data_IF_309544874970
#
_entry.id   IF_309544874970
#
_cell.length_a   1.000
_cell.length_b   1.000
_cell.length_c   1.000
_cell.angle_alpha   90.00
_cell.angle_beta   90.00
_cell.angle_gamma   90.00
#
_symmetry.space_group_name_H-M   'P 1'
#
loop_
_entity.id
_entity.type
_entity.pdbx_description
1 polymer ?
#
# COMPACT_ATOMS: atom_id res chain seq x y z
N UNK A 1 26.67 29.50 -6.80
CA UNK A 1 25.24 29.48 -6.21
C UNK A 1 24.42 28.17 -7.12
N UNK A 2 24.39 27.05 -7.16
CA UNK A 2 23.66 25.87 -8.36
C UNK A 2 22.58 26.31 -7.96
N UNK A 3 21.69 27.15 -8.99
CA UNK A 3 20.21 27.26 -9.01
C UNK A 3 19.47 25.16 -9.49
N UNK A 4 19.52 24.41 -8.35
CA UNK A 4 19.05 23.63 -8.36
C UNK A 4 17.11 23.80 -9.02
N UNK A 5 17.70 22.91 -10.42
CA UNK A 5 16.14 23.19 -10.78
C UNK A 5 14.58 22.86 -10.17
N UNK A 6 13.85 23.48 -10.16
CA UNK A 6 12.46 23.03 -9.11
C UNK A 6 12.68 21.32 -9.46
N UNK A 7 12.24 20.89 -8.33
CA UNK A 7 11.85 19.14 -8.71
C UNK A 7 11.06 19.05 -9.68
N UNK A 8 10.94 18.51 -10.84
CA UNK A 8 9.94 17.89 -12.00
C UNK A 8 9.02 17.86 -11.40
N UNK A 9 7.48 18.39 -12.61
CA UNK A 9 6.05 18.48 -11.66
C UNK A 9 5.69 17.11 -11.49
N UNK A 10 5.00 16.56 -10.49
CA UNK A 10 4.68 15.49 -10.65
C UNK A 10 3.10 15.38 -11.73
N UNK A 11 4.36 13.70 -12.32
CA UNK A 11 3.38 13.23 -13.64
C UNK A 11 1.79 12.84 -13.20
N UNK A 12 0.94 13.81 -14.23
CA UNK A 12 -0.29 13.18 -14.09
C UNK A 12 -0.82 12.12 -14.74
N UNK A 13 -1.78 10.86 -14.40
CA UNK A 13 -2.04 9.40 -14.76
C UNK A 13 -3.34 9.70 -15.08
N UNK A 14 -3.65 9.82 -15.89
CA UNK A 14 -4.86 9.33 -16.82
C UNK A 14 -6.40 8.53 -16.16
N UNK A 15 -5.84 7.63 -15.09
CA UNK A 15 -6.29 6.83 -14.45
C UNK A 15 -7.19 7.72 -12.78
N UNK A 16 -8.17 7.43 -12.57
CA UNK A 16 -8.72 7.62 -11.07
C UNK A 16 -8.06 6.81 -9.56
N UNK A 17 -7.82 7.65 -9.01
CA UNK A 17 -7.40 7.26 -7.46
C UNK A 17 -8.17 6.19 -7.43
N UNK A 18 -9.02 5.97 -7.34
CA UNK A 18 -10.15 4.72 -7.01
C UNK A 18 -10.01 4.00 -7.91
N UNK A 19 -9.86 3.60 -9.36
CA UNK A 19 -9.44 2.69 -10.22
C UNK A 19 -7.96 2.20 -9.79
N UNK A 20 -6.94 2.22 -9.38
CA UNK A 20 -5.76 2.24 -9.09
C UNK A 20 -6.05 1.20 -7.83
N UNK A 21 -6.37 2.25 -6.90
CA UNK A 21 -6.73 1.47 -5.56
C UNK A 21 -7.77 -0.06 -5.71
N UNK A 22 -8.56 0.15 -6.51
CA UNK A 22 -10.04 -0.77 -7.06
C UNK A 22 -8.52 -2.18 -7.67
N UNK A 23 -7.61 -1.79 -8.60
CA UNK A 23 -6.99 -3.08 -9.29
C UNK A 23 -5.60 -3.58 -7.55
N UNK A 24 -5.62 -2.95 -6.93
CA UNK A 24 -4.86 -3.58 -5.86
C UNK A 24 -5.84 -4.55 -5.34
N UNK A 25 -7.48 -4.06 -4.98
CA UNK A 25 -7.65 -4.60 -4.18
C UNK A 25 -8.24 -5.67 -4.95
N UNK A 26 -8.45 -6.13 -6.45
CA UNK A 26 -9.07 -7.18 -6.88
C UNK A 26 -8.16 -8.34 -7.41
N UNK A 27 -6.76 -7.24 -7.46
CA UNK A 27 -5.71 -8.03 -8.11
C UNK A 27 -4.45 -8.93 -7.18
N UNK A 28 -4.57 -8.12 -6.48
CA UNK A 28 -3.02 -7.95 -5.59
C UNK A 28 -1.67 -7.47 -6.05
N UNK A 29 -2.45 -6.44 -6.85
CA UNK A 29 -1.11 -5.63 -7.82
C UNK A 29 -1.36 -4.57 -8.44
N UNK A 30 -1.09 -3.87 -9.15
CA UNK A 30 -1.36 -2.73 -9.92
C UNK A 30 -0.95 -3.70 -11.28
N UNK A 31 -2.13 -3.69 -12.07
CA UNK A 31 -2.35 -4.30 -13.65
C UNK A 31 -1.88 -2.81 -14.62
N UNK A 32 -2.32 -1.49 -14.25
CA UNK A 32 -1.89 -0.62 -15.55
C UNK A 32 -0.78 -0.07 -15.28
N UNK A 33 0.64 -0.52 -15.08
CA UNK A 33 1.52 -0.73 -14.91
C UNK A 33 1.95 0.52 -15.79
N UNK A 34 1.45 0.39 -16.94
CA UNK A 34 2.06 0.61 -18.44
C UNK A 34 1.21 2.21 -17.87
N UNK A 35 0.55 2.80 -17.95
CA UNK A 35 0.08 3.46 -17.43
C UNK A 35 1.03 4.78 -16.62
N UNK A 36 1.76 4.47 -16.07
CA UNK A 36 2.66 5.07 -14.99
C UNK A 36 4.23 4.40 -15.68
N UNK A 37 4.08 4.28 -17.18
CA UNK A 37 5.57 3.90 -17.60
C UNK A 37 6.39 3.06 -16.97
N UNK A 38 5.50 2.02 -16.41
CA UNK A 38 6.25 0.60 -16.02
C UNK A 38 5.62 -0.45 -16.81
N UNK A 39 6.91 -0.90 -17.21
CA UNK A 39 6.52 -2.42 -18.18
C UNK A 39 7.21 -3.65 -17.13
N UNK A 40 6.40 -4.36 -17.06
CA UNK A 40 6.59 -5.68 -16.25
C UNK A 40 7.53 -6.38 -17.27
N UNK A 41 7.74 -5.97 -18.20
CA UNK A 41 9.18 -7.33 -19.24
C UNK A 41 10.16 -6.52 -19.48
N UNK A 42 10.37 -4.83 -18.66
CA UNK A 42 11.69 -4.43 -18.86
C UNK A 42 12.68 -4.29 -17.58
N UNK A 43 13.61 -4.34 -17.57
CA UNK A 43 14.60 -4.05 -16.32
C UNK A 43 14.34 -2.81 -15.62
N UNK A 44 14.98 -2.84 -14.45
CA UNK A 44 15.29 -1.73 -13.23
C UNK A 44 15.61 -0.56 -14.67
N UNK A 45 16.90 -0.55 -15.01
CA UNK A 45 17.76 0.58 -15.35
C UNK A 45 16.87 1.43 -17.00
N UNK A 46 15.96 0.38 -17.32
CA UNK A 46 14.72 1.29 -18.38
C UNK A 46 13.67 2.25 -17.38
N UNK A 47 13.63 1.51 -16.13
CA UNK A 47 13.05 2.58 -15.38
C UNK A 47 13.58 3.75 -15.13
N UNK A 48 14.52 3.29 -14.47
CA UNK A 48 15.70 4.47 -13.90
C UNK A 48 16.06 5.63 -15.13
N UNK A 49 16.04 5.24 -16.07
CA UNK A 49 16.44 6.04 -17.36
C UNK A 49 15.03 6.78 -17.92
N UNK A 50 13.76 6.38 -17.25
CA UNK A 50 12.49 7.44 -17.46
C UNK A 50 12.13 7.91 -16.28
N UNK A 51 12.79 8.47 -15.71
CA UNK A 51 13.23 9.16 -14.40
C UNK A 51 12.53 8.67 -12.84
N UNK A 52 12.33 7.29 -12.84
CA UNK A 52 12.62 6.71 -11.74
C UNK A 52 13.76 6.74 -10.55
N UNK A 53 13.43 7.09 -9.41
CA UNK A 53 14.75 7.17 -8.34
C UNK A 53 14.18 6.08 -7.15
N UNK A 54 15.99 5.29 -7.03
CA UNK A 54 15.69 4.42 -6.08
C UNK A 54 15.23 4.90 -4.50
N UNK A 55 14.50 4.08 -3.81
CA UNK A 55 14.02 4.75 -2.61
C UNK A 55 15.47 4.36 -1.65
N UNK A 56 16.01 3.60 -1.64
CA UNK A 56 17.80 3.59 -1.18
C UNK A 56 18.50 3.35 -1.77
N UNK A 57 19.65 5.06 -1.09
CA UNK A 57 20.83 4.25 -1.62
C UNK A 57 21.46 3.21 -2.20
N UNK A 58 21.13 2.55 -1.07
CA UNK A 58 21.95 1.12 -0.96
C UNK A 58 21.54 -0.01 -2.64
N UNK A 59 22.40 -0.23 -3.14
CA UNK A 59 21.48 -1.75 -4.59
C UNK A 59 21.85 -2.64 -3.81
N UNK A 60 20.44 -3.42 -3.75
CA UNK A 60 20.26 -5.02 -3.42
C UNK A 60 20.27 -5.54 -4.37
N UNK A 61 19.50 -7.12 -4.20
CA UNK A 61 18.82 -7.55 -5.06
C UNK A 61 17.35 -7.63 -5.48
N UNK A 62 16.52 -6.98 -4.12
CA UNK A 62 15.58 -6.51 -4.14
C UNK A 62 15.29 -4.72 -4.20
N UNK A 63 15.04 -4.23 -5.14
CA UNK A 63 15.53 -2.55 -5.30
C UNK A 63 13.91 -2.17 -5.19
N UNK A 64 13.64 -1.22 -4.65
CA UNK A 64 12.71 -0.30 -4.61
C UNK A 64 13.05 0.94 -5.29
N UNK A 65 11.52 1.22 -5.99
CA UNK A 65 12.12 2.25 -6.80
C UNK A 65 10.93 3.16 -6.07
N UNK A 66 11.02 4.53 -6.39
CA UNK A 66 9.50 5.87 -5.98
C UNK A 66 9.63 6.74 -7.57
N UNK A 67 8.78 7.33 -7.13
CA UNK A 67 7.90 8.51 -8.11
C UNK A 67 6.83 9.18 -7.86
N UNK A 68 7.38 10.32 -7.57
CA UNK A 68 5.93 11.31 -7.57
C UNK A 68 4.78 11.42 -8.77
N UNK A 69 3.67 10.96 -8.28
CA UNK A 69 2.82 11.46 -9.32
C UNK A 69 1.28 12.13 -8.60
N UNK A 70 0.38 12.02 -9.56
CA UNK A 70 -0.48 12.89 -9.78
C UNK A 70 -2.13 11.89 -10.27
N UNK A 71 -2.52 11.36 -9.01
CA UNK A 71 -3.93 10.69 -9.87
C UNK A 71 -5.81 11.61 -9.78
N UNK A 72 -6.39 11.21 -10.41
CA UNK A 72 -7.70 12.05 -10.48
C UNK A 72 -8.61 11.54 -9.55
N UNK A 73 -9.04 12.53 -8.42
CA UNK A 73 -9.97 11.98 -7.52
C UNK A 73 -10.91 13.01 -7.40
N UNK A 74 -11.89 12.58 -6.65
CA UNK A 74 -13.03 13.60 -5.80
C UNK A 74 -12.54 14.95 -5.56
N UNK A 75 -12.51 16.33 -6.18
CA UNK A 75 -11.88 17.21 -5.65
C UNK A 75 -10.84 17.90 -6.32
N UNK A 76 -10.18 16.77 -7.71
CA UNK A 76 -9.16 17.46 -8.12
C UNK A 76 -7.68 16.30 -7.98
N UNK A 77 -7.07 16.67 -8.52
CA UNK A 77 -5.58 16.43 -9.15
C UNK A 77 -4.96 15.52 -7.16
N UNK A 78 -4.83 14.45 -6.94
CA UNK A 78 -4.10 13.91 -5.85
C UNK A 78 -2.70 13.61 -5.98
N UNK A 79 -2.01 14.24 -5.14
CA UNK A 79 -0.17 14.09 -4.88
C UNK A 79 -0.40 12.37 -4.16
N UNK A 80 1.01 11.69 -4.76
CA UNK A 80 0.90 10.41 -4.03
C UNK A 80 2.19 9.84 -4.44
N UNK A 81 3.25 8.78 -3.69
CA UNK A 81 4.04 8.54 -4.42
C UNK A 81 3.66 6.87 -5.23
N UNK A 82 4.24 6.38 -6.26
CA UNK A 82 4.25 4.97 -6.38
C UNK A 82 5.45 4.16 -5.72
N UNK A 83 5.29 3.05 -5.16
CA UNK A 83 6.68 2.63 -5.36
C UNK A 83 6.94 0.99 -5.40
N UNK A 84 7.53 0.75 -7.16
CA UNK A 84 7.37 -0.50 -7.35
C UNK A 84 8.57 -1.00 -7.11
N UNK A 85 8.27 -2.64 -6.67
CA UNK A 85 9.21 -3.68 -6.30
C UNK A 85 10.23 -3.99 -7.16
N UNK A 86 11.27 -4.46 -7.35
CA UNK A 86 11.87 -5.08 -8.21
C UNK A 86 13.31 -6.30 -7.94
N UNK A 87 13.06 -7.33 -8.36
CA UNK A 87 14.19 -8.36 -7.96
C UNK A 87 14.80 -8.52 -8.87
N UNK A 88 16.25 -8.44 -9.34
CA UNK A 88 17.32 -8.36 -9.87
C UNK A 88 16.87 -8.24 -11.12
N UNK A 89 16.40 -6.51 -11.30
CA UNK A 89 15.70 -5.61 -12.40
C UNK A 89 14.50 -6.29 -12.95
N UNK A 90 14.00 -7.27 -12.66
CA UNK A 90 12.80 -7.55 -12.83
C UNK A 90 11.45 -6.69 -12.09
N UNK A 91 10.15 -6.45 -12.20
CA UNK A 91 9.32 -5.82 -11.77
C UNK A 91 8.76 -7.30 -11.32
N UNK A 92 8.31 -6.44 -9.95
CA UNK A 92 7.46 -7.67 -8.81
C UNK A 92 6.20 -7.19 -8.48
N UNK A 93 6.01 -5.37 -8.37
CA UNK A 93 4.80 -5.34 -8.18
C UNK A 93 4.76 -3.66 -7.50
N UNK A 94 3.80 -3.02 -6.90
CA UNK A 94 4.16 -1.98 -6.40
C UNK A 94 3.47 -1.82 -5.41
N UNK A 95 3.95 -1.08 -4.15
CA UNK A 95 2.93 0.03 -3.23
C UNK A 95 2.59 1.42 -3.53
N UNK A 96 1.65 1.88 -2.80
CA UNK A 96 1.12 3.22 -3.24
C UNK A 96 1.21 4.07 -2.05
N UNK A 97 2.01 5.32 -2.18
CA UNK A 97 1.91 6.06 -0.30
C UNK A 97 1.08 7.39 -0.68
N UNK A 98 0.20 7.88 -0.03
CA UNK A 98 -0.69 8.65 -0.29
C UNK A 98 -0.76 9.71 0.97
N UNK A 99 0.51 10.60 0.59
CA UNK A 99 0.91 11.83 1.18
C UNK A 99 0.09 12.48 2.40
N UNK A 100 -0.90 12.77 1.94
CA UNK A 100 -2.20 14.01 2.96
C UNK A 100 -2.72 12.51 3.59
N UNK A 101 -2.72 11.25 3.07
CA UNK A 101 -3.78 10.76 3.30
C UNK A 101 -5.04 10.65 3.08
N UNK A 102 -5.98 9.32 3.05
CA UNK A 102 -7.41 9.67 1.92
C UNK A 102 -8.22 9.35 4.11
N UNK A 103 -9.10 10.21 3.97
CA UNK A 103 -10.11 9.58 4.80
C UNK A 103 -10.83 8.47 4.92
N UNK A 104 -11.28 7.50 6.20
CA UNK A 104 -11.21 6.40 6.35
C UNK A 104 -12.88 6.40 5.35
N UNK A 105 -13.53 7.38 5.63
CA UNK A 105 -14.89 7.71 5.15
C UNK A 105 -14.97 7.48 3.42
N UNK A 106 -13.53 7.90 2.63
CA UNK A 106 -14.13 8.22 1.27
C UNK A 106 -12.93 6.92 0.78
N UNK A 107 -11.93 6.20 1.40
CA UNK A 107 -11.86 4.92 0.92
C UNK A 107 -11.81 3.83 0.98
N UNK A 108 -12.15 3.47 2.22
CA UNK A 108 -13.05 1.99 2.95
C UNK A 108 -14.52 1.76 2.42
N UNK A 109 -14.96 2.77 2.02
CA UNK A 109 -16.35 2.37 1.08
C UNK A 109 -16.08 2.25 -0.54
N UNK A 110 -14.57 1.65 -0.70
CA UNK A 110 -14.24 1.08 -2.07
C UNK A 110 -14.40 -0.53 -1.71
N UNK A 111 -13.92 -0.85 -0.40
CA UNK A 111 -14.28 -2.58 0.06
C UNK A 111 -15.58 -3.27 -0.48
N UNK A 112 -16.34 -2.26 -0.25
CA UNK A 112 -17.92 -2.47 -0.49
C UNK A 112 -18.67 -2.57 -1.29
N UNK A 113 -18.06 -2.02 -2.26
CA UNK A 113 -18.06 -1.96 -4.03
C UNK A 113 -17.61 -3.04 -4.47
N UNK A 114 -17.15 -4.03 -4.00
CA UNK A 114 -16.00 -5.43 -4.37
C UNK A 114 -17.02 -5.85 -4.21
N UNK A 115 -17.05 -7.35 -5.38
CA UNK A 115 -17.65 -8.32 -5.22
C UNK A 115 -16.83 -9.64 -5.76
N UNK A 116 -16.84 -10.87 -4.92
CA UNK A 116 -17.46 -10.97 -3.65
C UNK A 116 -16.45 -10.13 -2.73
N UNK A 117 -17.22 -9.94 -1.40
CA UNK A 117 -17.06 -8.87 -0.57
C UNK A 117 -15.80 -9.41 -0.06
N UNK A 118 -14.89 -8.26 0.17
CA UNK A 118 -13.23 -9.09 0.82
C UNK A 118 -13.29 -9.40 1.96
N UNK A 119 -12.59 -10.54 2.53
CA UNK A 119 -11.92 -10.63 3.40
C UNK A 119 -11.23 -10.37 4.22
N UNK A 120 -11.26 -9.37 5.23
CA UNK A 120 -10.40 -8.82 6.82
C UNK A 120 -9.63 -10.39 7.77
N UNK A 121 -8.49 -10.06 7.35
CA UNK A 121 -7.58 -11.38 8.00
C UNK A 121 -7.01 -10.86 8.79
N UNK A 122 -6.33 -9.66 9.47
CA UNK A 122 -5.24 -9.72 9.52
C UNK A 122 -5.00 -8.35 10.25
N UNK A 123 -4.79 -7.99 11.59
CA UNK A 123 -5.04 -6.73 12.43
C UNK A 123 -2.92 -6.04 12.80
N UNK A 124 -3.19 -5.05 12.72
CA UNK A 124 -1.47 -4.77 13.10
C UNK A 124 -2.04 -3.29 13.76
N UNK A 125 -1.10 -2.55 14.94
CA UNK A 125 -0.93 -1.62 15.30
C UNK A 125 0.26 -1.57 15.73
N UNK A 126 0.94 -0.10 15.45
CA UNK A 126 2.51 0.16 15.62
C UNK A 126 2.11 1.74 16.61
N UNK A 127 2.29 1.45 17.63
CA UNK A 127 2.11 2.56 18.90
C UNK A 127 0.64 3.33 18.65
N UNK A 128 0.55 4.54 18.68
CA UNK A 128 -0.70 5.06 19.17
C UNK A 128 -1.19 5.52 17.72
N UNK A 129 -0.64 5.38 16.88
CA UNK A 129 -0.70 6.47 15.40
C UNK A 129 -0.88 5.74 14.36
N UNK A 130 -0.38 4.00 13.99
CA UNK A 130 -0.05 3.60 12.83
C UNK A 130 -0.60 2.32 13.23
N UNK A 131 -1.98 1.97 11.94
CA UNK A 131 -2.33 0.31 12.50
C UNK A 131 -2.24 -0.10 10.97
N UNK A 132 -2.43 -1.32 10.27
CA UNK A 132 -2.62 -1.59 8.92
C UNK A 132 -3.98 -2.64 8.85
N UNK A 133 -4.78 -3.56 8.03
CA UNK A 133 -5.38 -4.47 7.55
C UNK A 133 -5.13 -4.88 6.79
N UNK A 134 -4.78 -6.67 6.60
CA UNK A 134 -4.53 -7.11 5.35
C UNK A 134 -5.46 -7.27 4.65
N UNK A 135 -6.20 -7.21 3.42
CA UNK A 135 -7.31 -7.40 2.88
C UNK A 135 -7.16 -8.62 2.03
N UNK A 136 -8.33 -9.95 2.04
CA UNK A 136 -7.78 -11.43 1.03
C UNK A 136 -6.36 -11.87 1.03
N UNK A 137 -5.70 -11.63 2.44
CA UNK A 137 -4.34 -12.26 2.05
C UNK A 137 -3.71 -11.56 1.68
N UNK A 138 -3.43 -10.76 0.90
CA UNK A 138 -2.84 -10.07 -0.15
C UNK A 138 -2.34 -8.30 -0.44
N UNK A 139 -3.60 -7.94 -0.31
CA UNK A 139 -3.10 -6.62 0.24
C UNK A 139 -3.32 -5.88 1.41
N UNK A 140 -2.01 -5.04 1.95
CA UNK A 140 -1.74 -4.07 2.90
C UNK A 140 -2.74 -2.79 2.64
N UNK A 141 -3.71 -2.65 3.84
CA UNK A 141 -3.99 -0.67 4.09
C UNK A 141 -3.59 -0.37 5.00
N UNK A 142 -2.83 0.79 4.91
CA UNK A 142 -2.28 0.89 5.88
C UNK A 142 -2.51 2.76 6.33
N UNK A 143 -2.55 2.66 7.76
CA UNK A 143 -3.40 4.17 8.00
C UNK A 143 -2.42 4.36 9.24
N UNK A 144 -2.70 5.97 9.66
CA UNK A 144 -1.60 6.56 10.15
C UNK A 144 -2.65 7.72 10.69
N UNK A 145 -2.72 8.10 12.26
CA UNK A 145 -3.00 9.10 12.74
C UNK A 145 -2.98 10.64 12.46
N UNK A 146 -3.64 11.35 11.57
CA UNK A 146 -3.98 12.43 11.16
C UNK A 146 -4.29 13.49 12.32
N UNK A 147 -3.98 14.22 13.44
CA UNK A 147 -4.71 14.52 14.69
C UNK A 147 -5.63 14.19 15.56
N UNK A 148 -7.07 14.25 15.04
CA UNK A 148 -8.09 13.11 16.13
C UNK A 148 -8.72 12.36 14.83
N UNK A 149 -8.22 12.03 13.98
CA UNK A 149 -9.04 10.69 13.10
C UNK A 149 -7.49 9.88 12.36
N UNK A 150 -8.28 9.24 11.82
CA UNK A 150 -7.12 8.17 10.88
C UNK A 150 -7.51 8.26 9.80
N UNK A 151 -6.11 8.35 8.66
CA UNK A 151 -6.04 8.64 7.34
C UNK A 151 -5.55 7.00 6.53
N UNK A 152 -5.93 6.99 5.56
CA UNK A 152 -5.23 5.60 4.39
C UNK A 152 -4.36 6.23 4.12
N UNK A 153 -2.95 6.16 4.17
CA UNK A 153 -2.15 6.44 4.12
C UNK A 153 -0.53 5.40 3.05
N UNK A 154 -1.16 4.70 3.09
CA UNK A 154 -0.60 3.31 2.32
C UNK A 154 -1.43 2.12 2.03
N UNK A 155 -1.43 1.84 0.51
CA UNK A 155 -2.00 0.62 -0.37
C UNK A 155 -0.48 -0.85 -0.45
N UNK A 156 -0.29 -1.69 -0.04
CA UNK A 156 0.48 -2.66 -0.76
C UNK A 156 0.31 -3.70 -0.91
N UNK A 157 1.09 -4.29 -1.97
CA UNK A 157 0.30 -5.74 -2.82
C UNK A 157 1.58 -5.55 -3.74
N UNK A 158 2.17 -6.82 -3.00
CA UNK A 158 2.92 -7.50 -4.56
C UNK A 158 2.65 -8.87 -4.64
N UNK A 159 3.63 -8.84 -6.43
CA UNK A 159 3.47 -10.59 -6.44
C UNK A 159 3.91 -11.42 -5.36
N UNK A 160 3.64 -12.93 -5.67
CA UNK A 160 4.80 -13.96 -4.55
C UNK A 160 6.04 -13.90 -5.94
N UNK A 161 7.28 -13.75 -5.40
CA UNK A 161 8.35 -14.53 -6.17
C UNK A 161 8.58 -16.03 -5.45
N UNK A 162 8.87 -17.16 -5.81
CA UNK A 162 8.64 -18.24 -5.96
C UNK A 162 9.84 -18.78 -4.91
N UNK A 163 9.36 -19.87 -3.89
CA UNK A 163 10.94 -19.83 -2.83
C UNK A 163 11.62 -20.87 -3.27
N UNK A 164 11.89 -21.08 -4.27
CA UNK A 164 12.68 -22.04 -5.24
C UNK A 164 13.35 -21.17 -6.45
N UNK A 165 12.77 -19.65 -6.13
CA UNK A 165 13.64 -18.54 -7.04
C UNK A 165 15.25 -18.97 -6.26
N UNK A 166 16.36 -19.38 -7.35
CA UNK A 166 17.39 -19.28 -6.55
C UNK A 166 18.53 -17.93 -6.01
N UNK A 167 17.42 -16.45 -6.65
CA UNK A 167 17.89 -15.92 -6.15
C UNK A 167 17.58 -15.08 -4.82
N UNK A 168 16.47 -15.51 -4.70
CA UNK A 168 15.85 -14.90 -3.33
C UNK A 168 15.20 -16.32 -2.49
N UNK A 169 16.47 -16.74 -1.84
CA UNK A 169 15.75 -18.37 -1.18
C UNK A 169 14.80 -17.90 -0.16
N UNK A 170 13.75 -18.57 0.10
CA UNK A 170 12.75 -18.40 0.63
C UNK A 170 11.20 -17.77 -0.22
N UNK A 171 11.72 -17.26 -1.18
CA UNK A 171 11.01 -16.59 -1.89
C UNK A 171 10.48 -15.04 -1.02
N UNK A 172 9.70 -13.85 -2.17
CA UNK A 172 8.84 -12.83 -1.78
C UNK A 172 7.74 -12.94 -1.43
N UNK A 173 6.98 -12.88 -0.37
CA UNK A 173 5.74 -12.98 -0.85
C UNK A 173 5.06 -12.01 0.68
N UNK A 174 4.64 -10.68 -0.18
CA UNK A 174 4.37 -9.64 0.64
C UNK A 174 3.26 -9.65 1.61
N UNK A 175 2.29 -10.43 1.44
CA UNK A 175 1.13 -11.20 2.08
C UNK A 175 1.60 -12.20 3.00
N UNK A 176 2.96 -12.50 3.06
CA UNK A 176 3.41 -13.69 3.93
C UNK A 176 4.39 -12.81 4.99
N UNK A 177 5.10 -11.65 4.64
CA UNK A 177 5.62 -10.50 5.55
C UNK A 177 4.37 -9.79 5.96
N UNK A 178 3.77 -9.20 5.37
CA UNK A 178 2.72 -8.61 6.09
C UNK A 178 1.96 -9.67 7.21
N UNK A 179 1.65 -10.82 6.60
CA UNK A 179 1.07 -11.69 7.89
C UNK A 179 1.86 -12.05 8.87
N UNK A 180 3.00 -11.93 8.85
CA UNK A 180 4.30 -12.17 10.14
C UNK A 180 4.50 -11.04 11.09
N UNK A 181 4.00 -9.56 10.53
CA UNK A 181 3.83 -8.78 11.63
C UNK A 181 2.84 -8.66 12.31
N UNK A 182 1.43 -9.28 11.50
CA UNK A 182 0.04 -8.82 11.97
C UNK A 182 -0.37 -10.03 12.77
N UNK A 183 -1.24 -9.77 13.17
CA UNK A 183 -2.48 -10.92 14.06
C UNK A 183 -3.41 -11.13 13.81
N UNK A 184 -3.63 -12.66 13.32
CA UNK A 184 -5.05 -12.79 12.81
C UNK A 184 -6.35 -12.47 14.00
N UNK A 185 -7.34 -12.36 12.95
CA UNK A 185 -8.35 -11.74 13.34
C UNK A 185 -10.03 -11.89 12.33
N UNK A 186 -10.35 -12.76 13.31
CA UNK A 186 -11.81 -12.81 12.60
C UNK A 186 -12.81 -12.23 12.56
N UNK A 187 -13.42 -11.17 13.67
CA UNK A 187 -14.25 -10.68 14.11
C UNK A 187 -14.18 -9.41 15.51
N UNK A 188 -14.92 -8.49 14.69
CA UNK A 188 -14.89 -6.68 15.82
C UNK A 188 -14.86 -7.33 16.83
N UNK A 189 -14.97 -8.64 17.75
CA UNK A 189 -14.52 -8.54 19.23
C UNK A 189 -13.30 -9.49 19.12
N UNK A 190 -12.82 -10.24 18.42
CA UNK A 190 -11.79 -10.65 18.38
C UNK A 190 -10.68 -9.32 18.21
N UNK A 191 -10.64 -8.34 17.19
CA UNK A 191 -10.07 -7.26 17.54
C UNK A 191 -10.23 -6.37 18.94
N UNK A 192 -11.32 -5.54 18.80
CA UNK A 192 -11.32 -5.52 20.61
C UNK A 192 -10.69 -5.97 21.44
N UNK A 193 -10.24 -7.27 21.43
CA UNK A 193 -9.38 -7.54 22.38
C UNK A 193 -8.20 -7.91 21.98
N UNK A 194 -7.37 -7.82 20.94
CA UNK A 194 -6.29 -7.84 20.48
C UNK A 194 -5.67 -5.93 21.12
N UNK A 195 -6.62 -5.01 20.58
CA UNK A 195 -6.38 -3.62 21.11
C UNK A 195 -6.32 -3.51 22.34
N UNK A 196 -6.98 -4.46 23.36
CA UNK A 196 -6.78 -4.10 24.88
C UNK A 196 -5.52 -4.78 25.40
N UNK A 197 -4.76 -5.62 24.10
CA UNK A 197 -3.95 -6.40 25.26
C UNK A 197 -2.42 -5.54 24.31
N UNK A 198 -2.86 -4.80 23.58
CA UNK A 198 -1.84 -3.87 22.96
C UNK A 198 -0.96 -3.25 23.65
N UNK A 199 0.21 -2.27 23.62
CA UNK A 199 1.40 -1.82 24.54
C UNK A 199 0.56 -0.34 24.65
N UNK A 200 -0.45 0.67 24.02
CA UNK A 200 -0.81 1.69 23.86
C UNK A 200 -2.44 1.62 23.38
N UNK A 201 -3.31 0.49 24.53
CA UNK A 201 -4.52 -0.22 24.61
C UNK A 201 -5.72 1.08 23.94
N UNK A 202 -5.75 2.63 24.99
CA UNK A 202 -6.78 3.43 24.28
C UNK A 202 -6.40 3.73 22.86
N UNK A 203 -5.39 3.80 22.38
CA UNK A 203 -4.78 4.07 21.20
C UNK A 203 -5.34 3.19 20.12
N UNK A 204 -5.07 1.68 20.37
CA UNK A 204 -5.88 1.05 19.34
C UNK A 204 -7.03 0.84 19.36
N UNK A 205 -7.93 0.98 20.11
CA UNK A 205 -9.29 0.81 20.66
C UNK A 205 -10.15 2.06 20.17
N UNK A 206 -9.26 3.39 19.47
CA UNK A 206 -9.65 4.11 19.50
C UNK A 206 -9.58 4.23 17.84
N UNK A 207 -8.33 3.53 16.89
CA UNK A 207 -8.30 3.01 15.92
C UNK A 207 -9.49 1.78 15.18
N UNK A 208 -9.69 1.05 16.06
CA UNK A 208 -10.40 0.11 15.80
C UNK A 208 -12.21 0.86 15.55
N UNK A 209 -12.65 1.41 16.64
CA UNK A 209 -13.82 2.34 16.74
C UNK A 209 -13.92 3.02 15.71
N UNK A 210 -12.74 3.96 14.60
CA UNK A 210 -12.68 4.45 13.37
C UNK A 210 -12.61 3.64 12.26
N UNK A 211 -12.16 2.98 12.10
CA UNK A 211 -12.02 1.33 11.18
C UNK A 211 -12.91 0.62 10.94
N UNK A 212 -13.49 0.34 11.36
CA UNK A 212 -14.29 -1.13 11.87
C UNK A 212 -15.79 -0.66 11.71
N UNK A 213 -15.83 0.53 11.40
CA UNK A 213 -17.73 0.60 10.84
C UNK A 213 -16.82 0.67 9.59
N UNK A 214 -15.97 1.09 8.65
CA UNK A 214 -16.01 0.85 7.53
C UNK A 214 -15.77 -0.60 6.75
N UNK A 215 -15.30 -1.62 7.32
CA UNK A 215 -15.21 -2.68 7.20
C UNK A 215 -15.74 -3.35 6.63
N UNK A 216 -15.79 -4.88 6.11
CA UNK A 216 -16.64 -5.55 5.24
C UNK A 216 -17.33 -6.02 6.73
N UNK A 217 -18.47 -6.73 6.74
CA UNK A 217 -18.72 -7.68 7.87
C UNK A 217 -19.05 -8.82 7.51
N UNK A 218 -18.69 -9.80 8.00
CA UNK A 218 -18.98 -11.39 7.42
C UNK A 218 -20.59 -11.12 7.80
#
# INVERSE_FOLDING_TARGET
MARLDPPPAPLRIGLSLRAVVGEYLRHGRLLSTAAFGLDPQRDLDAALAQGWERSTDQASATEQLERDLRLRHRGGWRPLTLKPFYLRGHYLGASLDLWRGLPLAQALPWLRGLRPAPTLEWFHFVGADQGAVLVDGRTGLHFLRRGRRFALTAVDASLAAAADDPDLPGGFDNGRWLRSLMTPCDDPAHWRALAAQDADPRAALQAIREIAPYLPRR
#
